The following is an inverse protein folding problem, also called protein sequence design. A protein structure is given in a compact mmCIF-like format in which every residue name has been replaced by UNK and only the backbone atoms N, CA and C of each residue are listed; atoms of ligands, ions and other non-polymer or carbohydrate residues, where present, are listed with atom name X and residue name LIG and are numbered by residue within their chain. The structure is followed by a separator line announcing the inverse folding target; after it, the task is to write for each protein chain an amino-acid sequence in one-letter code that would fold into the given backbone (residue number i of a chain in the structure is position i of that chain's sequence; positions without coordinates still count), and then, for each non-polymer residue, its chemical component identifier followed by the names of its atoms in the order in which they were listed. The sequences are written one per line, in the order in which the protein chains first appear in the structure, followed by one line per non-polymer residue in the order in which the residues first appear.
data_IF_109647321271
#
_entry.id   IF_109647321271
#
_cell.length_a   1.000
_cell.length_b   1.000
_cell.length_c   1.000
_cell.angle_alpha   90.00
_cell.angle_beta   90.00
_cell.angle_gamma   90.00
#
_symmetry.space_group_name_H-M   'P 1'
#
loop_
_entity.id
_entity.type
_entity.pdbx_description
1 polymer ?
#
# COMPACT_ATOMS: atom_id res chain seq x y z
N UNK A 1 -14.98 26.76 -0.15
CA UNK A 1 -13.66 26.26 0.36
C UNK A 1 -13.59 24.39 0.31
N UNK A 2 -14.91 24.00 -0.82
CA UNK A 2 -15.61 22.71 -0.59
C UNK A 2 -15.30 21.79 -1.81
N UNK A 3 -14.98 22.60 -3.33
CA UNK A 3 -14.52 22.28 -4.26
C UNK A 3 -13.19 21.41 -4.58
N UNK A 4 -12.42 22.00 -3.72
CA UNK A 4 -11.27 21.12 -3.60
C UNK A 4 -11.22 19.98 -3.18
N UNK A 5 -12.03 19.50 -2.23
CA UNK A 5 -12.16 18.34 -1.62
C UNK A 5 -12.16 17.37 -2.96
N UNK A 6 -13.20 18.15 -3.38
CA UNK A 6 -13.68 17.04 -4.76
C UNK A 6 -12.59 16.73 -5.53
N UNK A 7 -11.73 17.50 -5.62
CA UNK A 7 -10.08 17.70 -6.63
C UNK A 7 -9.80 16.36 -5.90
N UNK A 8 -9.58 16.29 -4.18
CA UNK A 8 -9.19 14.94 -3.52
C UNK A 8 -9.93 13.85 -3.59
N UNK A 9 -11.38 13.71 -4.29
CA UNK A 9 -11.83 13.01 -4.12
C UNK A 9 -11.48 12.32 -5.45
N UNK A 10 -11.80 13.17 -6.78
CA UNK A 10 -11.57 12.85 -8.11
C UNK A 10 -9.68 12.26 -8.74
N UNK A 11 -9.24 12.76 -7.55
CA UNK A 11 -7.84 12.56 -8.01
C UNK A 11 -7.48 11.19 -7.26
N UNK A 12 -7.93 10.64 -6.31
CA UNK A 12 -7.98 9.56 -5.63
C UNK A 12 -8.35 8.33 -6.38
N UNK A 13 -9.65 8.83 -7.10
CA UNK A 13 -10.45 7.87 -7.77
C UNK A 13 -9.76 7.66 -8.68
N UNK A 14 -9.20 8.62 -9.53
CA UNK A 14 -8.21 8.56 -11.20
C UNK A 14 -7.24 7.88 -11.05
N UNK A 15 -6.35 8.06 -9.64
CA UNK A 15 -5.18 7.13 -9.45
C UNK A 15 -5.82 5.25 -9.09
N UNK A 16 -6.39 5.40 -8.45
CA UNK A 16 -7.28 3.89 -7.95
C UNK A 16 -8.11 2.48 -9.24
N UNK A 17 -8.49 4.19 -10.24
CA UNK A 17 -9.61 3.62 -11.32
C UNK A 17 -8.54 2.74 -12.24
N UNK A 18 -7.21 3.04 -12.38
CA UNK A 18 -6.51 3.03 -13.85
C UNK A 18 -5.92 1.36 -13.44
N UNK A 19 -6.10 0.76 -14.86
CA UNK A 19 -5.36 -0.72 -14.40
C UNK A 19 -3.67 -0.76 -14.22
N UNK A 20 -2.41 0.50 -13.56
CA UNK A 20 -1.14 0.83 -14.42
C UNK A 20 -1.13 0.71 -12.29
N UNK A 21 0.33 0.52 -12.16
CA UNK A 21 0.53 0.78 -11.36
C UNK A 21 1.17 2.03 -10.94
N UNK A 22 0.01 3.34 -11.01
CA UNK A 22 0.56 4.17 -10.28
C UNK A 22 0.65 4.43 -9.06
N UNK A 23 1.34 5.83 -8.80
CA UNK A 23 1.88 5.99 -6.35
C UNK A 23 0.69 5.89 -5.90
N UNK A 24 1.09 5.75 -4.45
CA UNK A 24 -0.60 5.09 -3.73
C UNK A 24 -0.94 6.62 -4.00
N UNK A 25 -2.50 6.29 -3.64
CA UNK A 25 -2.97 7.19 -3.83
C UNK A 25 -3.30 8.49 -2.42
N UNK A 26 -2.65 8.00 -1.54
CA UNK A 26 -2.12 9.54 -0.23
C UNK A 26 -1.42 9.99 -0.94
N UNK A 27 -0.94 10.26 -2.25
CA UNK A 27 0.22 11.25 -2.83
C UNK A 27 -0.31 12.19 -3.48
N UNK A 28 -1.30 11.96 -4.08
CA UNK A 28 -2.38 12.94 -4.62
C UNK A 28 -3.11 14.10 -3.25
N UNK A 29 -3.47 13.08 -2.31
CA UNK A 29 -4.40 13.58 -1.19
C UNK A 29 -3.77 14.41 -0.26
N UNK A 30 -2.33 14.27 -0.07
CA UNK A 30 -1.50 14.97 0.36
C UNK A 30 -0.97 16.20 0.06
N UNK A 31 -0.32 16.14 -1.20
CA UNK A 31 -0.02 17.21 -2.01
C UNK A 31 -1.05 17.83 -2.17
N UNK A 32 -2.46 17.59 -2.71
CA UNK A 32 -3.77 18.95 -2.46
C UNK A 32 -4.26 18.46 -0.65
N UNK A 33 -3.36 18.46 0.39
CA UNK A 33 -3.76 18.70 1.83
C UNK A 33 -2.90 19.82 1.99
N UNK A 34 -1.79 19.74 1.91
CA UNK A 34 -0.52 20.95 1.99
C UNK A 34 -0.77 21.76 0.61
N UNK A 35 -0.93 22.22 -0.35
CA UNK A 35 -1.42 23.30 -1.12
C UNK A 35 -2.32 24.10 -1.05
N UNK A 36 -3.98 23.47 -0.51
CA UNK A 36 -4.77 23.74 -0.23
C UNK A 36 -5.06 24.46 1.11
N UNK A 37 -3.86 23.85 2.18
CA UNK A 37 -4.16 23.87 3.58
C UNK A 37 -5.57 23.05 3.93
N UNK A 38 -5.96 22.00 3.56
CA UNK A 38 -7.35 21.35 4.10
C UNK A 38 -7.14 20.87 5.50
N UNK A 39 -8.33 20.17 5.87
CA UNK A 39 -8.02 19.77 7.40
C UNK A 39 -8.12 18.28 6.52
N UNK A 40 -7.13 17.92 7.41
CA UNK A 40 -6.67 16.37 7.04
C UNK A 40 -7.91 15.25 7.63
N UNK A 41 -8.35 15.53 8.32
CA UNK A 41 -9.42 14.57 8.25
C UNK A 41 -10.52 14.17 6.95
N UNK A 42 -10.94 15.45 6.88
CA UNK A 42 -11.98 15.64 5.57
C UNK A 42 -11.66 14.67 4.23
N UNK A 43 -9.79 15.44 3.95
CA UNK A 43 -9.11 14.83 3.00
C UNK A 43 -9.08 12.96 2.70
N UNK A 44 -8.68 12.90 4.33
CA UNK A 44 -8.69 11.31 4.46
C UNK A 44 -9.52 10.19 4.18
N UNK A 45 -11.07 10.93 5.17
CA UNK A 45 -12.57 10.35 4.21
C UNK A 45 -12.98 10.70 3.03
N UNK A 46 -12.31 11.97 2.30
CA UNK A 46 -12.90 12.06 0.87
C UNK A 46 -12.27 11.23 -0.26
N UNK A 47 -10.94 11.45 0.46
CA UNK A 47 -9.49 10.53 -0.58
C UNK A 47 -9.88 9.01 -0.57
N UNK A 48 -9.92 8.22 0.51
CA UNK A 48 -10.31 7.03 1.02
C UNK A 48 -11.68 6.65 0.18
N UNK A 49 -12.62 7.50 -0.14
CA UNK A 49 -13.89 6.84 -0.15
C UNK A 49 -13.83 7.26 -2.17
N UNK A 50 -13.01 8.42 -2.36
CA UNK A 50 -12.93 8.31 -3.76
C UNK A 50 -11.92 7.29 -4.42
N UNK A 51 -10.42 6.62 -3.22
CA UNK A 51 -10.26 5.57 -3.73
C UNK A 51 -10.65 4.41 -3.77
N UNK A 52 -11.39 3.89 -2.75
CA UNK A 52 -12.72 2.60 -2.82
C UNK A 52 -13.20 2.60 -3.77
N UNK A 53 -14.12 3.59 -4.21
CA UNK A 53 -14.62 4.04 -5.34
C UNK A 53 -13.97 2.99 -6.89
N UNK A 54 -12.96 4.00 -7.05
CA UNK A 54 -11.65 3.91 -7.98
C UNK A 54 -11.42 2.40 -8.34
N UNK A 55 -11.28 1.81 -7.04
CA UNK A 55 -11.07 0.03 -7.05
C UNK A 55 -12.16 -0.46 -7.03
N UNK A 56 -13.59 -0.14 -6.91
CA UNK A 56 -14.55 -1.07 -7.24
C UNK A 56 -14.75 -1.10 -8.95
N UNK A 57 -14.48 0.62 -9.51
CA UNK A 57 -15.13 0.25 -10.71
C UNK A 57 -13.83 -0.52 -11.57
N UNK A 58 -12.66 -0.65 -10.92
CA UNK A 58 -11.33 -1.16 -11.37
C UNK A 58 -11.80 -3.09 -11.23
N UNK A 59 -12.10 -3.43 -10.63
CA UNK A 59 -12.77 -5.01 -10.17
C UNK A 59 -13.89 -5.34 -11.48
N UNK A 60 -14.73 -3.92 -11.38
CA UNK A 60 -15.89 -4.60 -12.47
C UNK A 60 -15.55 -4.43 -13.79
N UNK A 61 -14.74 -3.50 -14.34
CA UNK A 61 -14.43 -3.40 -16.21
C UNK A 61 -12.79 -4.25 -16.66
N UNK A 62 -11.96 -4.94 -15.08
CA UNK A 62 -10.96 -6.12 -15.36
C UNK A 62 -11.42 -6.96 -15.91
N UNK A 63 -12.23 -7.70 -15.69
CA UNK A 63 -12.46 -9.34 -16.06
C UNK A 63 -12.72 -9.19 -18.04
N UNK A 64 -13.42 -7.86 -18.34
CA UNK A 64 -13.14 -7.29 -19.64
C UNK A 64 -12.12 -6.89 -20.56
N UNK A 65 -11.27 -6.07 -19.68
CA UNK A 65 -9.84 -5.79 -20.27
C UNK A 65 -9.15 -7.46 -20.24
N UNK A 66 -9.53 -8.20 -19.40
CA UNK A 66 -8.58 -9.73 -19.51
C UNK A 66 -9.14 -10.38 -20.16
N UNK A 67 -10.36 -10.47 -20.73
CA UNK A 67 -10.92 -11.45 -22.13
C UNK A 67 -10.41 -10.61 -23.47
N UNK A 68 -9.99 -9.32 -23.42
CA UNK A 68 -9.43 -8.65 -24.90
C UNK A 68 -8.33 -8.44 -24.80
N UNK A 69 -7.25 -8.90 -23.73
CA UNK A 69 -6.08 -8.73 -24.03
C UNK A 69 -4.86 -9.56 -23.33
N UNK A 70 -5.90 -10.91 -22.32
CA UNK A 70 -4.73 -11.94 -22.25
C UNK A 70 -5.19 -13.02 -22.98
N UNK A 71 -4.65 -13.95 -23.30
CA UNK A 71 -4.37 -15.28 -23.63
C UNK A 71 -5.42 -16.35 -22.74
N UNK A 72 -6.25 -17.23 -23.21
CA UNK A 72 -6.73 -18.12 -22.25
C UNK A 72 -6.57 -18.73 -20.84
N UNK A 73 -4.66 -18.96 -21.31
CA UNK A 73 -4.25 -19.72 -20.53
C UNK A 73 -3.84 -18.67 -19.38
N UNK A 74 -3.38 -17.61 -19.33
CA UNK A 74 -3.23 -16.99 -18.54
C UNK A 74 -3.56 -16.58 -17.38
N UNK A 75 -5.34 -16.06 -18.49
CA UNK A 75 -6.45 -15.85 -17.88
C UNK A 75 -7.16 -16.92 -16.55
N UNK A 76 -7.03 -18.10 -17.17
CA UNK A 76 -7.55 -19.40 -16.69
C UNK A 76 -6.16 -19.25 -14.97
N UNK A 77 -5.27 -19.43 -14.96
CA UNK A 77 -3.75 -19.46 -14.13
C UNK A 77 -4.25 -18.58 -13.22
N UNK A 78 -4.80 -17.30 -13.47
CA UNK A 78 -5.07 -16.64 -12.55
C UNK A 78 -6.52 -16.36 -11.94
N UNK A 79 -7.49 -17.09 -12.88
CA UNK A 79 -8.81 -17.23 -12.12
C UNK A 79 -8.43 -18.39 -10.92
N UNK A 80 -7.48 -19.27 -11.25
CA UNK A 80 -7.45 -20.73 -10.63
C UNK A 80 -6.72 -20.12 -9.36
N UNK A 81 -5.75 -19.34 -9.38
CA UNK A 81 -5.29 -18.45 -8.01
C UNK A 81 -6.51 -17.47 -7.54
N UNK A 82 -7.11 -17.15 -7.68
CA UNK A 82 -8.38 -16.34 -7.19
C UNK A 82 -9.60 -17.44 -6.74
N UNK A 83 -9.91 -18.56 -7.41
CA UNK A 83 -10.34 -19.78 -6.64
C UNK A 83 -9.72 -20.60 -5.20
N UNK A 84 -8.78 -20.56 -5.55
CA UNK A 84 -7.53 -20.98 -3.99
C UNK A 84 -8.12 -19.88 -3.06
N UNK A 85 -7.83 -18.46 -3.50
CA UNK A 85 -8.35 -17.42 -2.10
C UNK A 85 -9.50 -17.52 -2.15
N UNK A 86 -10.49 -17.88 -2.44
CA UNK A 86 -11.75 -17.58 -2.26
C UNK A 86 -12.53 -19.13 -1.14
N UNK A 87 -11.46 -19.62 -1.62
CA UNK A 87 -11.77 -21.34 -0.88
C UNK A 87 -11.57 -20.91 0.70
N UNK A 88 -11.04 -19.75 1.36
CA UNK A 88 -11.31 -19.47 2.72
C UNK A 88 -11.00 -17.95 2.74
N UNK A 89 -12.18 -17.41 2.68
CA UNK A 89 -13.01 -15.67 2.74
C UNK A 89 -12.08 -14.86 4.14
N UNK A 90 -11.55 -15.61 4.84
CA UNK A 90 -11.53 -15.18 5.82
C UNK A 90 -9.60 -14.78 5.76
N UNK A 91 -9.63 -15.70 5.13
CA UNK A 91 -7.90 -15.93 4.86
C UNK A 91 -7.68 -14.57 3.44
N UNK A 92 -9.01 -14.90 2.68
CA UNK A 92 -8.65 -13.39 1.91
C UNK A 92 -8.75 -12.47 2.04
N UNK A 93 -9.57 -12.03 3.11
CA UNK A 93 -9.78 -10.54 3.72
C UNK A 93 -8.47 -10.01 4.19
N UNK A 94 -8.24 -11.20 5.40
CA UNK A 94 -6.50 -11.03 6.06
C UNK A 94 -5.26 -10.78 5.32
N UNK A 95 -5.38 -11.14 4.11
CA UNK A 95 -4.13 -10.72 3.01
C UNK A 95 -4.77 -9.48 2.33
N UNK A 96 -5.54 -9.58 2.28
CA UNK A 96 -6.17 -8.17 1.61
C UNK A 96 -5.71 -6.66 1.99
N UNK A 97 -6.30 -7.05 3.69
CA UNK A 97 -6.24 -6.08 4.83
C UNK A 97 -4.42 -6.19 5.26
N UNK A 98 -3.59 -7.01 5.14
CA UNK A 98 -2.20 -7.10 5.43
C UNK A 98 -1.86 -6.27 4.26
N UNK A 99 -1.90 -6.79 2.99
CA UNK A 99 -1.71 -5.71 1.94
C UNK A 99 -2.02 -4.38 1.47
N UNK A 100 -2.69 -4.09 2.31
CA UNK A 100 -3.45 -2.66 2.06
C UNK A 100 -2.35 -1.85 2.84
N UNK A 101 -2.19 -2.46 4.18
CA UNK A 101 -1.65 -1.83 5.49
C UNK A 101 0.15 -1.79 5.23
N UNK A 102 0.43 -2.17 4.19
CA UNK A 102 1.89 -1.90 3.27
C UNK A 102 1.69 -1.21 2.50
N UNK A 103 2.73 0.03 2.33
CA UNK A 103 2.78 0.80 1.25
C UNK A 103 3.09 0.29 -0.15
N UNK A 104 2.33 -0.90 -0.53
CA UNK A 104 2.59 -1.81 -1.76
C UNK A 104 1.65 -1.08 -2.96
N UNK A 105 2.01 -1.11 -3.78
CA UNK A 105 0.63 -1.06 -5.08
C UNK A 105 -0.28 -1.67 -4.80
N UNK A 106 -1.80 -1.34 -5.01
CA UNK A 106 -2.68 -1.92 -4.42
C UNK A 106 -3.47 -2.11 -5.38
N UNK A 107 -2.64 -1.85 -7.24
CA UNK A 107 -3.01 -2.51 -8.44
C UNK A 107 -3.13 -3.74 -8.76
N UNK A 108 -1.81 -4.79 -8.54
CA UNK A 108 -1.89 -6.04 -8.82
C UNK A 108 -3.04 -6.77 -8.18
N UNK A 109 -3.14 -6.50 -7.21
CA UNK A 109 -4.26 -6.72 -6.02
C UNK A 109 -5.60 -7.19 -6.47
N UNK A 110 -5.72 -5.94 -6.87
CA UNK A 110 -7.42 -5.84 -7.44
C UNK A 110 -7.29 -6.32 -9.06
N UNK A 111 -6.50 -5.77 -9.84
CA UNK A 111 -6.50 -6.63 -11.25
C UNK A 111 -6.68 -7.99 -10.73
N UNK A 112 -5.68 -8.74 -9.93
CA UNK A 112 -5.90 -10.36 -9.89
C UNK A 112 -6.67 -10.57 -9.36
N UNK A 113 -7.74 -10.05 -8.19
CA UNK A 113 -8.95 -10.07 -7.72
C UNK A 113 -9.92 -10.12 -9.03
N UNK A 114 -9.98 -8.74 -9.93
CA UNK A 114 -11.06 -8.53 -10.99
C UNK A 114 -10.96 -9.95 -12.07
N UNK A 115 -10.04 -10.03 -12.24
CA UNK A 115 -9.30 -11.49 -13.70
C UNK A 115 -10.08 -12.05 -13.00
N UNK A 116 -10.02 -12.66 -11.61
CA UNK A 116 -10.52 -14.23 -10.64
C UNK A 116 -12.32 -14.00 -10.51
N UNK A 117 -12.59 -12.09 -10.97
CA UNK A 117 -14.18 -12.25 -10.79
C UNK A 117 -14.13 -12.77 -9.41
N UNK A 118 -13.66 -12.08 -8.30
CA UNK A 118 -14.11 -11.73 -6.76
C UNK A 118 -15.08 -11.24 -6.53
N UNK A 119 -15.74 -11.63 -5.75
CA UNK A 119 -16.65 -10.71 -5.27
C UNK A 119 -16.72 -9.55 -4.25
N UNK A 120 -16.65 -8.37 -4.95
CA UNK A 120 -16.27 -6.93 -4.34
C UNK A 120 -16.70 -7.13 -2.49
N UNK A 121 -17.31 -7.84 -1.94
CA UNK A 121 -17.89 -7.62 -0.88
C UNK A 121 -16.98 -8.18 -0.09
N UNK A 122 -16.22 -9.43 -0.79
CA UNK A 122 -15.27 -10.10 0.17
C UNK A 122 -13.65 -9.26 0.16
N UNK A 123 -13.69 -8.44 -0.58
CA UNK A 123 -12.17 -7.63 -0.56
C UNK A 123 -12.48 -6.13 -0.52
N UNK A 124 -13.10 -5.62 -0.63
CA UNK A 124 -13.94 -3.96 -0.11
C UNK A 124 -13.66 -3.73 1.09
N UNK A 125 -14.36 -4.37 1.58
CA UNK A 125 -13.69 -3.77 3.74
C UNK A 125 -13.16 -4.06 4.19
N UNK A 126 -11.98 -4.58 3.63
CA UNK A 126 -10.69 -5.50 4.32
C UNK A 126 -10.02 -4.17 3.59
N UNK A 127 -10.17 -3.48 2.37
CA UNK A 127 -9.00 -2.67 1.99
C UNK A 127 -9.67 -1.29 2.22
N UNK A 128 -10.75 -1.04 2.52
CA UNK A 128 -11.48 0.01 3.26
C UNK A 128 -10.72 0.14 4.49
N UNK A 129 -10.31 -0.76 5.55
CA UNK A 129 -9.77 -0.75 6.58
C UNK A 129 -8.73 -0.08 6.62
N UNK A 130 -7.71 -1.24 5.82
CA UNK A 130 -6.17 -1.11 5.68
C UNK A 130 -6.04 0.08 5.11
N UNK A 131 -6.74 0.33 4.04
CA UNK A 131 -6.68 2.34 3.33
C UNK A 131 -6.72 3.33 4.60
N UNK A 132 -7.81 3.06 4.97
CA UNK A 132 -8.15 4.69 6.01
C UNK A 132 -6.76 4.73 6.61
N UNK A 133 -6.42 2.90 7.31
CA UNK A 133 -5.50 2.87 8.14
C UNK A 133 -3.77 3.50 7.77
N UNK A 134 -3.49 3.26 6.34
CA UNK A 134 -2.42 3.72 5.87
C UNK A 134 -1.80 4.65 5.74
N UNK A 135 -3.46 5.29 5.21
CA UNK A 135 -3.65 7.02 4.11
C UNK A 135 -3.89 7.66 5.50
N UNK A 136 -4.13 7.45 6.70
CA UNK A 136 -3.77 8.41 7.89
C UNK A 136 -3.05 8.55 8.15
N UNK A 137 -2.25 7.33 8.50
CA UNK A 137 -0.75 7.18 8.68
C UNK A 137 0.46 8.03 8.04
N UNK A 138 0.13 8.01 7.03
CA UNK A 138 0.35 8.68 5.60
C UNK A 138 0.20 10.03 5.45
N UNK A 139 -0.67 10.70 5.61
CA UNK A 139 -1.05 12.09 5.94
C UNK A 139 -0.20 12.94 6.91
N UNK A 140 -0.62 11.97 7.97
CA UNK A 140 -0.15 12.92 9.56
C UNK A 140 1.09 12.81 9.88
N UNK A 141 1.67 11.96 8.90
CA UNK A 141 3.40 11.47 9.18
C UNK A 141 3.89 12.54 7.93
N UNK A 142 2.88 12.84 6.91
CA UNK A 142 3.43 14.11 5.94
C UNK A 142 3.10 15.49 6.24
N UNK A 143 2.49 15.75 6.62
CA UNK A 143 1.58 16.78 7.91
C UNK A 143 2.87 17.16 8.75
N UNK A 144 3.26 16.32 9.71
CA UNK A 144 3.95 16.82 10.29
C UNK A 144 5.36 16.71 9.77
N UNK A 145 5.80 16.33 9.04
CA UNK A 145 7.19 16.38 8.45
C UNK A 145 7.49 18.02 7.24
N UNK A 146 5.98 18.50 7.09
CA UNK A 146 6.10 19.46 6.51
C UNK A 146 6.15 20.62 7.45
N UNK A 147 5.83 20.61 8.93
CA UNK A 147 5.56 21.12 9.30
C UNK A 147 6.38 21.47 10.56
N UNK A 148 7.18 20.39 10.92
CA UNK A 148 8.64 20.59 11.34
C UNK A 148 9.87 20.30 10.39
N UNK A 149 9.61 20.62 8.88
CA UNK A 149 10.72 20.02 8.26
C UNK A 149 11.93 20.99 8.47
N UNK A 150 11.84 22.82 8.95
CA UNK A 150 13.39 23.12 9.21
C UNK A 150 13.59 22.47 10.29
N UNK A 151 12.56 22.26 11.18
CA UNK A 151 13.71 21.30 12.93
C UNK A 151 14.17 20.18 12.46
N UNK A 152 13.69 19.43 11.77
CA UNK A 152 14.05 18.17 11.06
C UNK A 152 15.24 18.33 10.27
N UNK A 153 15.32 19.21 9.59
CA UNK A 153 16.76 19.67 8.61
C UNK A 153 18.03 20.56 9.49
N UNK A 154 17.30 21.18 10.54
CA UNK A 154 18.80 21.82 11.58
C UNK A 154 19.16 20.26 12.65
N UNK A 155 18.03 19.51 13.12
CA UNK A 155 18.30 17.95 13.42
C UNK A 155 18.92 17.00 13.30
N UNK A 156 19.29 17.17 11.25
CA UNK A 156 19.65 15.49 10.78
C UNK A 156 20.79 15.26 11.11
N UNK A 157 21.89 16.72 12.00
CA UNK A 157 23.33 16.32 12.50
C UNK A 157 22.82 15.96 14.06
N UNK A 158 21.79 15.56 14.61
CA UNK A 158 21.69 15.17 15.93
C UNK A 158 21.74 14.47 16.47
N UNK A 159 22.23 14.12 17.35
CA UNK A 159 21.96 12.64 17.83
C UNK A 159 21.71 11.84 18.00
N UNK A 160 19.62 12.15 18.20
CA UNK A 160 18.72 11.27 17.57
C UNK A 160 19.02 10.71 16.04
N UNK A 161 19.37 11.68 15.43
CA UNK A 161 19.51 11.39 13.57
C UNK A 161 20.37 9.89 13.61
N UNK A 162 21.85 10.80 13.89
CA UNK A 162 22.86 9.26 14.31
C UNK A 162 22.46 7.66 14.66
N UNK A 163 21.57 8.18 16.29
CA UNK A 163 21.07 6.97 16.85
C UNK A 163 20.19 5.72 15.61
N UNK A 164 19.47 6.68 14.86
CA UNK A 164 18.59 6.06 14.02
C UNK A 164 18.73 5.54 13.17
N UNK A 165 20.21 6.07 12.45
CA UNK A 165 20.82 5.85 10.99
C UNK A 165 21.60 4.53 11.53
N UNK A 166 22.27 4.86 13.06
CA UNK A 166 22.81 3.43 13.24
C UNK A 166 22.25 2.75 13.73
N UNK A 167 21.11 2.30 14.17
CA UNK A 167 19.91 1.43 14.63
C UNK A 167 19.53 0.61 13.31
N UNK A 168 19.43 1.41 12.09
CA UNK A 168 18.67 0.92 10.95
C UNK A 168 19.91 0.58 10.06
N UNK A 169 21.54 0.51 10.25
CA UNK A 169 22.69 -0.27 10.13
C UNK A 169 22.83 -1.36 10.43
N UNK A 170 22.53 -1.22 11.98
CA UNK A 170 22.90 -2.30 12.60
C UNK A 170 21.49 -3.35 12.55
N UNK A 171 20.31 -3.03 11.86
CA UNK A 171 19.14 -3.72 11.88
C UNK A 171 19.43 -4.36 10.22
N UNK A 172 20.14 -3.54 9.78
CA UNK A 172 20.64 -4.12 8.33
C UNK A 172 21.88 -4.98 7.97
N UNK A 173 22.61 -4.77 8.95
CA UNK A 173 23.67 -5.59 9.76
C UNK A 173 22.99 -7.11 9.84
N UNK A 174 22.04 -6.92 11.11
CA UNK A 174 21.77 -8.18 11.22
C UNK A 174 21.14 -9.04 10.27
N UNK A 175 20.49 -8.21 9.38
CA UNK A 175 19.43 -8.95 8.23
C UNK A 175 20.43 -9.51 7.22
N UNK A 176 21.44 -8.96 6.83
CA UNK A 176 22.86 -9.42 6.04
C UNK A 176 23.52 -10.61 6.67
N UNK A 177 23.95 -10.49 7.26
CA UNK A 177 25.03 -11.28 7.76
C UNK A 177 24.41 -12.54 9.34
N UNK A 178 23.35 -12.12 9.57
CA UNK A 178 22.85 -13.32 10.25
C UNK A 178 22.78 -14.60 9.68
N UNK A 179 22.87 -16.04 9.96
CA UNK A 179 22.61 -16.92 9.26
C UNK A 179 21.14 -17.49 9.98
N UNK A 180 19.57 -16.72 9.80
CA UNK A 180 18.66 -16.63 10.29
C UNK A 180 18.12 -18.42 9.78
N UNK A 181 18.46 -18.96 9.17
CA UNK A 181 18.31 -20.76 9.42
C UNK A 181 19.01 -21.29 10.70
N UNK A 182 20.97 -21.09 10.67
CA UNK A 182 21.00 -21.53 11.94
C UNK A 182 20.12 -21.24 13.26
N UNK A 183 19.59 -19.78 13.43
CA UNK A 183 19.32 -19.45 14.03
C UNK A 183 18.01 -19.79 14.62
N UNK A 184 17.28 -19.57 13.70
CA UNK A 184 15.78 -20.01 13.70
C UNK A 184 15.72 -21.95 14.32
N UNK A 185 16.74 -22.47 13.46
CA UNK A 185 16.65 -24.40 14.10
C UNK A 185 17.43 -24.78 14.96
N UNK A 186 18.79 -24.05 15.22
CA UNK A 186 19.49 -24.40 15.67
C UNK A 186 19.34 -23.48 17.34
N UNK A 187 19.26 -22.92 17.30
CA UNK A 187 18.91 -21.31 18.81
C UNK A 187 20.02 -20.77 18.86
N UNK A 188 21.01 -21.15 17.55
CA UNK A 188 22.54 -20.26 17.85
C UNK A 188 23.02 -19.27 16.93
N UNK A 189 23.59 -18.42 17.37
CA UNK A 189 23.62 -17.14 16.13
C UNK A 189 24.85 -17.58 15.82
N UNK A 190 24.50 -17.32 14.38
CA UNK A 190 26.25 -17.68 13.47
C UNK A 190 26.23 -16.46 12.52
N UNK A 191 27.59 -15.78 12.10
CA UNK A 191 27.44 -14.54 11.30
C UNK A 191 28.39 -15.62 10.20
N UNK A 192 27.43 -15.04 8.88
CA UNK A 192 27.85 -15.36 7.64
C UNK A 192 28.19 -14.03 6.65
N UNK A 193 29.73 -13.71 6.58
CA UNK A 193 29.82 -12.66 5.88
C UNK A 193 30.02 -12.89 4.36
N UNK A 194 30.03 -14.14 3.51
CA UNK A 194 30.27 -14.54 2.04
C UNK A 194 28.99 -14.35 1.43
N UNK A 195 28.26 -13.03 1.67
CA UNK A 195 26.86 -12.41 1.18
C UNK A 195 27.49 -12.46 -0.11
N UNK A 196 28.66 -12.06 -0.92
CA UNK A 196 28.53 -11.83 -2.21
C UNK A 196 29.45 -12.83 -3.10
N UNK A 197 28.92 -13.34 -4.17
CA UNK A 197 29.57 -14.60 -4.94
C UNK A 197 31.26 -14.42 -4.97
#
# INVERSE_FOLDING_TARGET
MWWQYLLVFFGALLFDIVPFPFPPAFTIMMFLQIIFQLNVWWVIVIGVAGSVLGRYILLLYTPFLAGKYLNTSKNSDIQFLGEKMNENKWKGQLFVLAYSLLPLPTTPLFLGAGISKLKAKYIIPAFLIGKFTSDTLALFLGEYAVENAEALLENAFSLQSIASLLLALVLLFCLFFIDWRTLIQTKKLVFNFKILK
#
